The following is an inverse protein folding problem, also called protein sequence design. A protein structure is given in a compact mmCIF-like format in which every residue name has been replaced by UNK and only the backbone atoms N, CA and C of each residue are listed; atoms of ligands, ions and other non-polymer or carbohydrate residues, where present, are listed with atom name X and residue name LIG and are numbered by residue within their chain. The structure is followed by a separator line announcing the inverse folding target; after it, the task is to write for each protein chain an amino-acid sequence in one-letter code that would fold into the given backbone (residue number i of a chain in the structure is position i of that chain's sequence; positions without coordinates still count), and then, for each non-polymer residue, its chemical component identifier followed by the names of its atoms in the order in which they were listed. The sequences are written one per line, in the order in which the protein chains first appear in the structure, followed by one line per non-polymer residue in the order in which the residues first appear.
data_IF_013826218256
#
_entry.id   IF_013826218256
#
_cell.length_a   1.000
_cell.length_b   1.000
_cell.length_c   1.000
_cell.angle_alpha   90.00
_cell.angle_beta   90.00
_cell.angle_gamma   90.00
#
_symmetry.space_group_name_H-M   'P 1'
#
loop_
_entity.id
_entity.type
_entity.pdbx_description
1 polymer ?
#
# COMPACT_ATOMS: atom_id res chain seq x y z
N UNK A 1 -18.25 -23.01 26.51
CA UNK A 1 -16.87 -23.89 24.96
C UNK A 1 -16.16 -22.80 24.44
N UNK A 2 -17.01 -21.50 23.85
CA UNK A 2 -15.99 -20.35 23.67
C UNK A 2 -15.13 -19.62 24.08
N UNK A 3 -15.61 -19.51 25.45
CA UNK A 3 -14.24 -18.91 26.09
C UNK A 3 -12.93 -19.12 26.51
N UNK A 4 -12.57 -20.81 26.14
CA UNK A 4 -11.57 -21.85 26.56
C UNK A 4 -10.47 -21.69 25.41
N UNK A 5 -11.57 -21.48 24.00
CA UNK A 5 -10.41 -21.08 22.74
C UNK A 5 -9.89 -19.69 22.91
N UNK A 6 -10.45 -18.68 23.69
CA UNK A 6 -9.88 -17.06 23.35
C UNK A 6 -8.81 -17.06 24.49
N UNK A 7 -8.58 -17.64 25.53
CA UNK A 7 -7.21 -18.21 26.29
C UNK A 7 -6.38 -18.26 25.47
N UNK A 8 -6.28 -19.20 24.59
CA UNK A 8 -5.05 -20.16 24.31
C UNK A 8 -4.39 -19.67 23.03
N UNK A 9 -5.34 -18.59 22.33
CA UNK A 9 -5.25 -17.46 21.01
C UNK A 9 -5.02 -15.71 21.24
N UNK A 10 -3.66 -15.58 22.18
CA UNK A 10 -3.52 -13.83 23.09
C UNK A 10 -3.49 -13.51 21.36
N UNK A 11 -4.32 -13.81 20.59
CA UNK A 11 -4.46 -12.62 19.44
C UNK A 11 -4.39 -10.94 19.71
N UNK A 12 -3.85 -10.17 19.36
CA UNK A 12 -4.02 -8.37 19.86
C UNK A 12 -5.53 -8.51 19.00
N UNK A 13 -6.02 -7.15 19.13
CA UNK A 13 -7.26 -6.88 18.86
C UNK A 13 -7.22 -6.72 16.68
N UNK A 14 -5.56 -5.61 16.68
CA UNK A 14 -5.34 -5.77 15.31
C UNK A 14 -5.43 -6.98 14.84
N UNK A 15 -4.94 -8.03 15.37
CA UNK A 15 -4.93 -9.63 14.53
C UNK A 15 -6.39 -10.17 13.95
N UNK A 16 -7.55 -9.68 15.17
CA UNK A 16 -8.89 -10.16 14.79
C UNK A 16 -9.73 -9.83 14.00
N UNK A 17 -9.15 -7.92 13.55
CA UNK A 17 -9.29 -7.12 12.84
C UNK A 17 -9.02 -7.46 11.58
N UNK A 18 -7.82 -8.05 11.14
CA UNK A 18 -6.86 -8.43 9.74
C UNK A 18 -7.59 -10.11 9.53
N UNK A 19 -7.87 -10.57 10.88
CA UNK A 19 -8.19 -12.24 10.50
C UNK A 19 -9.82 -12.09 9.81
N UNK A 20 -10.69 -11.06 10.35
CA UNK A 20 -12.06 -10.40 10.19
C UNK A 20 -12.15 -9.95 8.53
N UNK A 21 -11.07 -9.35 7.76
CA UNK A 21 -10.90 -8.63 6.88
C UNK A 21 -11.12 -7.19 6.93
N UNK A 22 -11.52 -6.81 8.31
CA UNK A 22 -11.95 -5.54 8.23
C UNK A 22 -11.01 -4.30 8.30
N UNK A 23 -9.64 -5.11 8.27
CA UNK A 23 -8.12 -4.35 8.05
C UNK A 23 -7.24 -4.73 7.43
N UNK A 24 -6.05 -4.54 6.74
CA UNK A 24 -5.49 -4.85 5.62
C UNK A 24 -3.94 -4.95 6.47
N UNK A 25 -3.35 -5.65 6.23
CA UNK A 25 -1.70 -5.30 6.88
C UNK A 25 -0.91 -5.25 6.10
N UNK A 26 0.09 -4.34 6.28
CA UNK A 26 0.84 -3.94 5.07
C UNK A 26 2.48 -3.94 6.16
N UNK A 27 3.24 -4.93 5.60
CA UNK A 27 4.52 -4.78 6.70
C UNK A 27 5.62 -4.35 5.95
N UNK A 28 6.35 -3.67 7.07
CA UNK A 28 7.31 -3.18 6.74
C UNK A 28 8.91 -4.13 6.25
N UNK A 29 9.23 -4.01 5.02
CA UNK A 29 10.75 -5.00 4.52
C UNK A 29 11.95 -4.03 4.78
N UNK A 30 12.69 -4.80 5.00
CA UNK A 30 14.25 -3.97 5.22
C UNK A 30 14.83 -4.30 4.01
N UNK A 31 14.67 -5.22 3.23
CA UNK A 31 15.18 -5.30 1.60
C UNK A 31 14.45 -5.99 0.76
N UNK A 32 14.64 -5.88 -0.42
CA UNK A 32 13.45 -5.84 -1.50
C UNK A 32 14.48 -7.16 -2.35
N UNK A 33 14.96 -7.97 -1.87
CA UNK A 33 15.31 -9.52 -2.58
C UNK A 33 14.07 -10.36 -2.68
N UNK A 34 14.06 -11.32 -3.21
CA UNK A 34 13.46 -13.03 -3.12
C UNK A 34 13.74 -13.77 -2.28
N UNK A 35 12.91 -14.46 -1.60
CA UNK A 35 11.67 -13.94 -1.59
C UNK A 35 10.95 -13.05 -0.35
N UNK A 36 10.23 -11.61 -0.86
CA UNK A 36 10.48 -10.79 -0.28
C UNK A 36 10.00 -11.04 1.61
N UNK A 37 9.04 -11.97 1.59
CA UNK A 37 8.61 -11.96 2.87
C UNK A 37 9.41 -13.02 3.83
N UNK A 38 10.81 -13.03 3.27
CA UNK A 38 11.90 -13.22 4.58
C UNK A 38 12.40 -11.80 5.02
N UNK A 39 12.39 -11.12 4.82
CA UNK A 39 12.95 -9.96 4.48
C UNK A 39 11.52 -8.75 5.57
N UNK A 40 10.46 -9.35 5.97
CA UNK A 40 9.62 -8.75 6.33
C UNK A 40 9.64 -8.69 7.95
N UNK A 41 9.10 -7.03 8.42
CA UNK A 41 9.98 -7.11 9.96
C UNK A 41 8.15 -7.32 10.96
N UNK A 42 8.39 -8.03 11.30
CA UNK A 42 6.74 -8.36 12.21
C UNK A 42 6.70 -7.39 12.99
N UNK A 43 6.91 -6.37 13.23
CA UNK A 43 7.16 -5.57 14.74
C UNK A 43 6.84 -4.21 13.96
N UNK A 44 6.79 -3.95 12.43
CA UNK A 44 6.60 -2.97 11.77
C UNK A 44 5.36 -2.84 11.07
N UNK A 45 4.61 -1.94 10.78
CA UNK A 45 3.66 -2.42 9.55
C UNK A 45 2.63 -1.42 9.64
N UNK A 46 1.85 -1.35 8.90
CA UNK A 46 0.54 -0.08 8.70
C UNK A 46 -0.36 -0.92 8.19
N UNK A 47 -1.49 -0.40 9.01
CA UNK A 47 -3.09 -0.81 9.07
C UNK A 47 -4.08 0.07 7.56
N UNK A 48 -4.40 -0.42 6.98
CA UNK A 48 -5.23 0.21 5.70
C UNK A 48 -6.74 -0.20 6.13
N UNK A 49 -7.87 0.57 6.26
CA UNK A 49 -9.73 -0.06 6.41
C UNK A 49 -9.53 -1.54 4.75
N UNK A 50 -10.06 -2.24 5.42
CA UNK A 50 -10.52 -3.27 4.16
C UNK A 50 -11.30 -2.52 2.99
N UNK A 51 -12.16 -1.11 3.14
CA UNK A 51 -13.32 -1.07 2.71
C UNK A 51 -12.76 1.07 3.19
N UNK A 52 -12.67 1.53 1.66
CA UNK A 52 -12.14 3.08 1.66
C UNK A 52 -13.23 3.66 2.19
N UNK A 53 -14.34 3.18 1.87
CA UNK A 53 -15.72 4.11 2.21
C UNK A 53 -16.13 4.05 3.78
N UNK A 54 -15.73 3.22 4.04
CA UNK A 54 -15.70 2.91 5.50
C UNK A 54 -14.30 3.92 6.38
N UNK A 55 -13.48 3.73 5.62
CA UNK A 55 -12.21 5.10 6.26
C UNK A 55 -13.00 6.18 6.21
N UNK A 56 -13.38 6.44 4.77
CA UNK A 56 -14.15 7.73 4.38
C UNK A 56 -15.25 8.13 5.56
N UNK A 57 -16.81 7.57 5.43
CA UNK A 57 -17.11 7.66 6.56
C UNK A 57 -16.73 7.50 7.65
N UNK A 58 -15.57 6.92 8.31
CA UNK A 58 -15.78 6.68 10.25
C UNK A 58 -14.72 8.38 9.97
N UNK A 59 -13.71 9.36 9.08
CA UNK A 59 -13.25 10.13 9.00
C UNK A 59 -13.74 11.51 9.39
N UNK A 60 -15.08 11.21 8.87
CA UNK A 60 -16.29 12.27 8.93
C UNK A 60 -16.13 13.62 7.61
N UNK A 61 -15.02 13.00 6.55
CA UNK A 61 -15.51 13.71 5.51
C UNK A 61 -16.43 13.49 4.61
N UNK A 62 -16.89 14.91 4.43
CA UNK A 62 -18.02 15.20 3.43
C UNK A 62 -17.60 14.96 2.04
N UNK A 63 -18.72 13.73 1.65
CA UNK A 63 -18.55 13.70 -0.27
C UNK A 63 -18.50 14.48 -0.71
N UNK A 64 -18.66 15.97 -0.87
CA UNK A 64 -18.43 16.90 -1.44
C UNK A 64 -16.86 17.20 -1.40
N UNK A 65 -15.80 17.04 -0.39
CA UNK A 65 -14.51 17.21 0.00
C UNK A 65 -13.71 16.08 -0.80
N UNK A 66 -14.45 14.81 -0.82
CA UNK A 66 -13.73 13.52 -1.92
C UNK A 66 -14.74 13.73 -3.01
N UNK A 67 -14.99 14.42 -3.42
CA UNK A 67 -15.36 14.34 -5.06
C UNK A 67 -14.72 15.44 -5.62
N UNK A 68 -14.79 16.66 -4.63
CA UNK A 68 -13.70 17.68 -5.27
C UNK A 68 -11.97 17.23 -5.31
N UNK A 69 -11.97 16.72 -4.87
CA UNK A 69 -10.27 16.23 -4.68
C UNK A 69 -9.42 17.08 -4.02
N UNK A 70 -10.21 18.40 -3.34
CA UNK A 70 -10.29 19.63 -2.59
C UNK A 70 -8.68 19.23 -1.78
N UNK A 71 -7.70 19.75 -1.32
CA UNK A 71 -6.47 19.59 -1.11
C UNK A 71 -6.11 19.18 0.38
N UNK A 72 -7.18 18.08 1.11
CA UNK A 72 -6.73 17.92 2.72
C UNK A 72 -5.98 16.53 2.42
N UNK A 73 -4.79 16.72 3.30
CA UNK A 73 -3.75 15.68 3.93
C UNK A 73 -4.10 14.48 3.85
N UNK A 74 -5.28 14.44 4.60
CA UNK A 74 -6.03 13.23 4.72
C UNK A 74 -6.26 12.70 3.17
N UNK A 75 -6.60 12.94 2.05
CA UNK A 75 -6.64 12.67 0.90
C UNK A 75 -5.54 12.12 0.16
N UNK A 76 -4.09 11.89 0.80
CA UNK A 76 -3.61 11.00 0.60
C UNK A 76 -3.36 9.71 0.86
N UNK A 77 -3.92 9.83 2.40
CA UNK A 77 -4.01 8.40 3.48
C UNK A 77 -5.17 7.72 2.84
N UNK A 78 -6.48 8.28 2.27
CA UNK A 78 -7.77 8.04 1.13
C UNK A 78 -7.60 7.02 -0.14
N UNK A 79 -6.33 7.87 -0.43
CA UNK A 79 -5.47 7.41 -2.12
C UNK A 79 -5.02 5.87 -1.69
N UNK A 80 -4.07 5.97 -0.88
CA UNK A 80 -3.34 4.94 -0.19
C UNK A 80 -4.13 3.96 0.16
N UNK A 81 -4.91 4.29 0.79
CA UNK A 81 -5.94 2.87 1.28
C UNK A 81 -6.64 2.66 0.01
N UNK A 82 -6.99 3.11 -0.80
CA UNK A 82 -7.67 2.63 -1.92
C UNK A 82 -6.94 1.84 -2.98
N UNK A 83 -5.65 2.12 -2.93
CA UNK A 83 -4.36 1.19 -3.63
C UNK A 83 -4.56 0.26 -2.73
N UNK A 84 -4.31 -0.01 -1.57
CA UNK A 84 -3.98 -1.39 -0.45
C UNK A 84 -4.90 -1.81 -0.72
N UNK A 85 -6.44 -1.46 -0.67
CA UNK A 85 -7.70 -2.46 -1.21
C UNK A 85 -7.62 -2.66 -2.32
N UNK A 86 -7.51 -2.01 -2.84
CA UNK A 86 -7.39 -3.29 -4.67
C UNK A 86 -5.75 -3.89 -4.88
N UNK A 87 -4.91 -3.43 -4.37
CA UNK A 87 -3.85 -4.55 -4.28
C UNK A 87 -4.18 -6.03 -3.55
N UNK A 88 -4.79 -5.82 -2.40
CA UNK A 88 -5.15 -6.72 -1.64
C UNK A 88 -6.30 -7.79 -2.62
N UNK A 89 -7.19 -6.94 -3.00
CA UNK A 89 -8.42 -7.79 -3.45
C UNK A 89 -7.70 -8.33 -4.77
N UNK A 90 -6.95 -8.17 -5.61
CA UNK A 90 -5.96 -8.74 -6.43
C UNK A 90 -5.06 -10.12 -5.98
N UNK A 91 -5.30 -10.29 -4.27
CA UNK A 91 -4.84 -11.24 -3.37
C UNK A 91 -3.18 -11.07 -3.76
N UNK A 92 -2.79 -9.75 -3.23
CA UNK A 92 -1.19 -9.50 -3.31
C UNK A 92 -1.31 -9.50 -1.60
N UNK A 93 0.15 -10.12 -0.97
CA UNK A 93 0.53 -9.79 -0.06
C UNK A 93 1.39 -8.17 0.23
N UNK A 94 0.78 -7.36 0.73
CA UNK A 94 1.21 -6.17 1.10
C UNK A 94 2.41 -5.98 1.81
N UNK A 95 3.22 -5.29 1.13
CA UNK A 95 4.55 -4.48 2.42
C UNK A 95 5.01 -3.28 1.60
N UNK A 96 5.72 -2.54 2.49
CA UNK A 96 6.12 -1.34 2.55
C UNK A 96 7.58 -1.27 2.82
N UNK A 97 8.22 -0.22 1.98
CA UNK A 97 9.80 -0.62 1.97
C UNK A 97 10.49 1.10 2.46
N UNK A 98 10.77 0.89 3.75
CA UNK A 98 11.64 2.28 4.46
C UNK A 98 12.68 1.91 4.27
N UNK A 99 13.74 3.24 4.39
CA UNK A 99 15.64 3.35 4.07
C UNK A 99 15.47 4.31 5.49
N UNK A 100 16.02 3.44 6.58
CA UNK A 100 17.09 4.52 8.02
C UNK A 100 16.08 5.80 8.07
N UNK A 101 14.81 5.59 8.17
CA UNK A 101 14.21 7.23 8.17
C UNK A 101 14.20 7.98 7.23
N UNK A 102 14.68 7.63 5.83
CA UNK A 102 15.12 8.53 4.61
C UNK A 102 13.69 9.09 3.51
N UNK A 103 13.43 7.67 3.51
CA UNK A 103 13.03 7.29 1.99
C UNK A 103 11.84 6.47 2.63
N UNK A 104 10.64 6.23 2.14
CA UNK A 104 9.80 5.33 2.07
C UNK A 104 9.16 5.51 0.55
N UNK A 105 8.56 3.69 0.27
CA UNK A 105 8.09 3.47 -1.32
C UNK A 105 6.68 3.04 0.04
N UNK A 106 5.35 2.84 -0.94
CA UNK A 106 4.32 2.72 -0.13
C UNK A 106 3.68 1.80 -0.50
N UNK A 107 4.33 0.82 -1.54
CA UNK A 107 4.13 -1.10 -1.92
C UNK A 107 5.31 -1.41 -2.47
N UNK A 108 5.46 -2.44 -1.85
CA UNK A 108 6.50 -3.87 -2.85
C UNK A 108 5.78 -4.62 -2.61
N UNK A 109 5.57 -5.29 -4.01
CA UNK A 109 5.05 -6.66 -4.24
C UNK A 109 5.83 -7.75 -4.96
N UNK A 110 5.34 -8.90 -4.36
CA UNK A 110 6.20 -10.16 -5.22
C UNK A 110 5.12 -11.15 -6.50
N UNK A 111 5.64 -10.85 -7.33
CA UNK A 111 4.67 -11.45 -8.51
C UNK A 111 5.48 -13.19 -8.89
N UNK A 112 5.36 -14.25 -8.92
CA UNK A 112 6.59 -14.97 -8.74
C UNK A 112 7.64 -15.11 -8.88
N UNK A 113 8.73 -14.59 -9.65
CA UNK A 113 10.05 -14.17 -9.41
C UNK A 113 10.04 -12.81 -9.40
N UNK A 114 8.86 -12.05 -9.26
CA UNK A 114 9.47 -10.40 -9.81
C UNK A 114 8.73 -9.79 -8.76
N UNK A 115 9.95 -8.90 -8.40
CA UNK A 115 9.59 -7.83 -7.55
C UNK A 115 8.99 -6.15 -8.16
N UNK A 116 7.75 -5.78 -7.89
CA UNK A 116 7.47 -4.57 -8.26
C UNK A 116 7.58 -3.81 -6.95
N UNK A 117 7.77 -2.48 -7.63
CA UNK A 117 7.75 -1.49 -6.79
C UNK A 117 6.39 -0.14 -7.16
N UNK A 118 5.98 0.16 -6.25
CA UNK A 118 4.68 0.81 -6.20
C UNK A 118 4.71 2.25 -5.46
N UNK A 119 4.80 3.43 -6.31
CA UNK A 119 4.58 4.45 -5.44
C UNK A 119 2.79 5.15 -6.00
N UNK A 120 2.38 5.99 -4.62
CA UNK A 120 0.75 6.54 -5.21
C UNK A 120 1.14 8.10 -4.67
N UNK A 121 0.91 8.69 -5.87
CA UNK A 121 0.51 9.76 -5.54
C UNK A 121 -0.87 10.79 -5.51
N UNK A 122 -1.24 11.41 -5.19
CA UNK A 122 -2.93 12.12 -5.35
C UNK A 122 -2.58 13.15 -6.48
N UNK A 123 -1.79 13.61 -6.71
CA UNK A 123 -1.92 15.13 -7.93
C UNK A 123 -0.84 14.60 -8.81
N UNK A 124 -0.37 15.73 -9.82
CA UNK A 124 0.07 15.16 -11.15
C UNK A 124 1.66 15.91 -11.28
N UNK A 125 1.96 16.29 -9.88
CA UNK A 125 3.14 16.47 -9.32
C UNK A 125 4.17 15.51 -9.07
N UNK A 126 5.04 14.49 -9.87
CA UNK A 126 5.18 13.21 -9.16
C UNK A 126 6.89 13.21 -9.26
N UNK A 127 7.78 14.16 -8.74
CA UNK A 127 8.74 13.89 -8.20
C UNK A 127 8.92 12.84 -7.15
N UNK A 128 9.38 11.58 -7.26
CA UNK A 128 9.20 10.54 -6.18
C UNK A 128 10.93 10.33 -5.83
N UNK A 129 11.27 10.50 -4.71
CA UNK A 129 12.94 10.76 -4.69
C UNK A 129 13.21 9.38 -4.04
N UNK A 130 12.04 8.69 -3.33
CA UNK A 130 12.15 7.25 -3.09
C UNK A 130 11.59 6.02 -3.78
N UNK A 131 11.14 6.44 -4.78
CA UNK A 131 11.18 5.22 -5.57
C UNK A 131 12.12 5.59 -6.40
N UNK A 132 12.98 6.37 -6.90
CA UNK A 132 14.05 5.92 -7.71
C UNK A 132 15.24 5.88 -6.59
N UNK A 133 15.27 5.77 -5.45
CA UNK A 133 16.31 5.07 -4.57
C UNK A 133 16.04 4.11 -4.59
N UNK A 134 14.39 3.46 -4.45
CA UNK A 134 14.42 2.14 -4.44
C UNK A 134 14.74 1.54 -5.73
N UNK A 135 14.41 2.11 -6.88
CA UNK A 135 15.06 1.34 -8.72
C UNK A 135 16.61 1.42 -8.33
N UNK A 136 17.29 2.59 -8.13
CA UNK A 136 18.78 2.62 -8.39
C UNK A 136 19.67 1.07 -7.05
N UNK A 137 18.60 0.79 -5.77
CA UNK A 137 19.03 0.15 -5.26
C UNK A 137 18.63 -1.46 -5.52
N UNK A 138 17.51 -1.56 -5.85
CA UNK A 138 16.96 -3.27 -5.89
C UNK A 138 16.76 -3.65 -7.05
N UNK A 139 16.69 -2.79 -8.52
CA UNK A 139 16.18 -3.53 -9.87
C UNK A 139 15.13 -4.15 -9.89
N UNK A 140 14.18 -3.76 -9.15
CA UNK A 140 12.83 -4.39 -9.85
C UNK A 140 12.43 -4.22 -10.89
N UNK A 141 11.51 -5.53 -10.86
CA UNK A 141 11.31 -5.98 -12.18
C UNK A 141 10.20 -5.16 -13.07
N UNK A 142 9.99 -4.48 -12.38
CA UNK A 142 8.55 -3.22 -12.74
C UNK A 142 8.58 -2.44 -11.57
N UNK A 143 8.43 -0.76 -11.99
CA UNK A 143 7.95 0.03 -11.13
C UNK A 143 7.12 0.78 -12.19
N UNK A 144 6.03 1.18 -10.62
CA UNK A 144 4.83 1.69 -11.21
C UNK A 144 4.55 2.69 -10.43
N UNK A 145 4.24 3.69 -10.83
CA UNK A 145 3.26 4.95 -10.10
C UNK A 145 1.98 5.39 -10.61
N UNK A 146 1.12 4.68 -9.30
CA UNK A 146 -0.01 5.09 -9.43
C UNK A 146 -0.39 6.92 -9.31
N UNK A 147 -1.30 7.49 -9.93
CA UNK A 147 -1.75 8.86 -9.72
C UNK A 147 -2.64 9.08 -10.49
N UNK A 148 -3.06 10.75 -10.63
CA UNK A 148 -4.52 11.58 -11.57
C UNK A 148 -4.08 11.03 -12.98
N UNK A 149 -2.27 11.17 -13.43
CA UNK A 149 -2.13 11.11 -15.01
C UNK A 149 -2.85 9.95 -15.44
N UNK A 150 -2.68 10.08 -16.83
CA UNK A 150 -2.91 8.84 -18.20
C UNK A 150 -1.85 7.63 -17.45
N UNK A 151 -2.23 6.86 -18.54
CA UNK A 151 -1.26 5.79 -18.81
C UNK A 151 -0.01 6.39 -19.68
N UNK A 152 1.05 5.59 -19.16
CA UNK A 152 2.42 6.05 -20.24
C UNK A 152 3.36 5.46 -19.27
N UNK A 153 4.77 5.33 -20.08
CA UNK A 153 5.93 4.60 -19.55
C UNK A 153 7.17 5.68 -19.73
N UNK A 154 7.93 5.89 -19.41
CA UNK A 154 9.59 6.45 -19.10
C UNK A 154 10.15 6.04 -18.53
N UNK A 155 11.60 5.97 -18.99
CA UNK A 155 12.54 5.18 -18.49
C UNK A 155 12.49 4.47 -17.44
N UNK A 156 11.50 3.66 -18.15
CA UNK A 156 11.18 2.14 -17.31
C UNK A 156 10.28 2.01 -16.15
N UNK A 157 9.68 3.10 -15.95
CA UNK A 157 8.87 3.72 -14.88
C UNK A 157 7.48 3.82 -15.89
N UNK A 158 6.24 3.28 -15.73
CA UNK A 158 5.07 2.75 -16.19
C UNK A 158 4.16 3.83 -15.16
N UNK A 159 3.47 4.66 -16.09
CA UNK A 159 2.19 5.75 -15.04
C UNK A 159 0.78 4.78 -15.12
N UNK A 160 0.62 4.25 -14.47
CA UNK A 160 -1.09 4.02 -14.26
C UNK A 160 -1.92 4.85 -13.57
N UNK A 161 -3.16 5.00 -14.58
CA UNK A 161 -3.96 5.91 -13.70
C UNK A 161 -4.55 5.74 -12.20
N UNK A 162 -4.91 5.92 -11.32
CA UNK A 162 -5.37 5.53 -10.01
C UNK A 162 -6.53 4.77 -9.80
N UNK A 163 -7.35 4.53 -10.52
CA UNK A 163 -8.79 4.37 -11.12
C UNK A 163 -8.11 2.32 -11.89
N UNK A 164 -7.28 2.12 -12.78
CA UNK A 164 -6.71 0.97 -13.28
C UNK A 164 -5.80 0.58 -11.92
N UNK A 165 -5.96 0.61 -11.00
CA UNK A 165 -5.10 -0.36 -9.70
C UNK A 165 -5.39 -1.72 -9.73
N UNK A 166 -7.11 -1.59 -10.24
CA UNK A 166 -7.27 -3.01 -10.23
C UNK A 166 -6.43 -3.95 -11.12
N UNK A 167 -6.26 -3.55 -11.69
CA UNK A 167 -5.26 -4.23 -13.15
C UNK A 167 -3.77 -4.83 -12.32
N UNK A 168 -3.39 -4.58 -11.32
CA UNK A 168 -2.02 -4.97 -10.88
C UNK A 168 -1.86 -6.27 -10.45
#
# INVERSE_FOLDING_TARGET
FLTGVFETLRLSVGEWLYLAGVVLKCQRISQAFEPISVYADLSAFKLYMGDVGLLTAKSGLSQQTVLSGEGNTFMGAVTENYVAQQLAANGHDLYYWESNNTAELDFVLQRGNQVMAIEVKKGEHVRSRSLNLFIGTYHPSCAIRLSLKNFGEKDGLKSVPLYASFCI
#
